data_IF_524565898907
#
_entry.id   IF_524565898907
#
_cell.length_a   1.000
_cell.length_b   1.000
_cell.length_c   1.000
_cell.angle_alpha   90.00
_cell.angle_beta   90.00
_cell.angle_gamma   90.00
#
_symmetry.space_group_name_H-M   'P 1'
#
loop_
_entity.id
_entity.type
_entity.pdbx_description
1 polymer ?
#
# COMPACT_ATOMS: atom_id res chain seq x y z
N UNK A 1 5.54 12.26 2.82
CA UNK A 1 6.06 11.15 2.78
C UNK A 1 6.75 10.97 2.04
N UNK A 2 8.36 10.16 1.59
CA UNK A 2 9.21 10.37 1.36
C UNK A 2 9.74 8.75 0.60
N UNK A 3 10.55 8.84 0.26
CA UNK A 3 11.56 7.01 -0.57
C UNK A 3 11.73 6.27 0.89
N UNK A 4 11.05 5.51 0.30
CA UNK A 4 11.61 3.80 1.76
C UNK A 4 13.21 3.72 1.36
N UNK A 5 13.49 3.43 2.96
CA UNK A 5 15.25 3.65 2.37
C UNK A 5 15.65 2.41 3.57
N UNK A 6 17.03 1.91 3.53
CA UNK A 6 17.26 0.93 4.72
C UNK A 6 17.03 1.03 5.77
N UNK A 7 17.70 2.34 6.26
CA UNK A 7 17.12 3.38 7.55
C UNK A 7 15.48 3.06 8.36
N UNK A 8 14.48 2.65 7.32
CA UNK A 8 13.22 2.13 8.00
C UNK A 8 12.96 0.92 8.41
N UNK A 9 14.38 -0.20 8.27
CA UNK A 9 14.28 -1.76 8.55
C UNK A 9 13.59 -1.87 9.97
N UNK A 10 14.12 -1.53 10.60
CA UNK A 10 13.44 -2.20 11.76
C UNK A 10 12.12 -1.47 12.25
N UNK A 11 11.53 -0.36 12.03
CA UNK A 11 10.45 0.68 12.28
C UNK A 11 9.71 -0.60 11.37
N UNK A 12 9.62 -0.99 9.93
CA UNK A 12 9.04 -1.15 8.98
C UNK A 12 8.95 -2.77 10.00
N UNK A 13 9.78 -4.00 10.13
CA UNK A 13 9.80 -5.24 10.42
C UNK A 13 9.03 -5.70 11.81
N UNK A 14 9.00 -4.16 12.77
CA UNK A 14 8.08 -4.27 14.18
C UNK A 14 6.87 -4.31 14.10
N UNK A 15 6.33 -2.98 12.40
CA UNK A 15 5.12 -3.07 12.30
C UNK A 15 4.65 -3.85 11.49
N UNK A 16 5.48 -4.99 10.73
CA UNK A 16 4.70 -6.44 10.17
C UNK A 16 4.68 -7.33 10.78
N UNK A 17 5.89 -7.16 12.26
CA UNK A 17 5.53 -8.57 13.14
C UNK A 17 4.14 -8.34 14.19
N UNK A 18 3.57 -7.25 14.26
CA UNK A 18 1.95 -7.10 14.89
C UNK A 18 0.74 -7.82 14.31
N UNK A 19 0.54 -8.46 14.91
CA UNK A 19 -0.39 -9.70 14.17
C UNK A 19 -1.87 -8.92 14.16
N UNK A 20 -2.16 -7.94 14.24
CA UNK A 20 -3.68 -6.89 13.68
C UNK A 20 -3.04 -6.55 12.60
N UNK A 21 -1.61 -6.08 12.39
CA UNK A 21 -1.12 -5.39 11.37
C UNK A 21 -0.71 -6.79 10.10
N UNK A 22 -0.48 -7.68 10.91
CA UNK A 22 -0.52 -9.29 9.88
C UNK A 22 -1.71 -9.82 9.42
N UNK A 23 -2.63 -9.88 10.03
CA UNK A 23 -4.15 -10.18 9.58
C UNK A 23 -4.75 -9.61 8.53
N UNK A 24 -4.33 -8.40 7.80
CA UNK A 24 -4.98 -7.67 7.01
C UNK A 24 -4.09 -7.56 5.28
N UNK A 25 -2.74 -8.58 5.61
CA UNK A 25 -1.89 -8.82 4.85
C UNK A 25 -1.81 -10.00 4.15
N UNK A 26 -2.04 -11.03 2.75
CA UNK A 26 -1.84 -11.86 2.29
C UNK A 26 -1.25 -12.59 3.06
N UNK A 27 -1.06 -13.76 3.13
CA UNK A 27 -0.06 -14.58 3.74
C UNK A 27 1.27 -15.10 3.05
N UNK A 28 1.12 -14.59 1.48
CA UNK A 28 2.18 -14.74 0.56
C UNK A 28 3.15 -13.64 1.22
N UNK A 29 2.96 -12.48 1.80
CA UNK A 29 3.49 -11.17 2.54
C UNK A 29 4.63 -11.63 3.46
N UNK A 30 4.37 -13.02 4.19
CA UNK A 30 5.40 -13.20 5.02
C UNK A 30 5.64 -12.17 6.28
N UNK A 31 5.50 -12.21 7.46
CA UNK A 31 5.66 -10.99 8.83
C UNK A 31 7.10 -11.04 9.63
N UNK A 32 7.62 -12.12 9.23
CA UNK A 32 8.93 -12.02 10.08
C UNK A 32 9.95 -11.03 9.68
N UNK A 33 10.85 -11.00 10.47
CA UNK A 33 12.32 -9.80 10.36
C UNK A 33 12.56 -9.74 8.99
N UNK A 34 13.06 -11.68 8.69
CA UNK A 34 13.77 -11.45 7.07
C UNK A 34 12.60 -11.48 5.45
N UNK A 35 11.24 -11.44 6.52
CA UNK A 35 10.36 -11.22 4.79
C UNK A 35 10.18 -9.76 4.79
N UNK A 36 10.31 -8.97 6.16
CA UNK A 36 10.27 -7.52 6.44
C UNK A 36 11.68 -6.95 5.19
N UNK A 37 12.61 -7.62 5.39
CA UNK A 37 13.70 -6.99 4.44
C UNK A 37 13.27 -7.41 3.16
N UNK A 38 12.98 -8.63 2.81
CA UNK A 38 12.65 -8.84 1.43
C UNK A 38 11.61 -7.92 0.89
N UNK A 39 10.77 -7.41 1.85
CA UNK A 39 9.65 -6.71 1.30
C UNK A 39 9.89 -5.53 1.30
N UNK A 40 10.93 -4.70 2.03
CA UNK A 40 11.37 -3.77 1.94
C UNK A 40 12.37 -3.32 0.63
N UNK A 41 13.42 -4.08 0.35
CA UNK A 41 14.37 -4.71 -0.53
C UNK A 41 13.50 -4.32 -2.07
N UNK A 42 12.39 -5.18 -2.10
CA UNK A 42 11.21 -4.69 -3.11
C UNK A 42 10.83 -3.98 -3.73
N UNK A 43 10.78 -2.95 -2.35
CA UNK A 43 10.26 -2.18 -2.71
C UNK A 43 10.95 -0.73 -3.23
N UNK A 44 11.84 -0.98 -2.64
CA UNK A 44 13.04 -0.02 -2.95
C UNK A 44 13.72 -0.51 -4.57
N UNK A 45 14.05 -1.92 -4.82
CA UNK A 45 14.21 -2.17 -6.08
C UNK A 45 13.10 -1.83 -7.21
N UNK A 46 11.71 -2.13 -6.81
CA UNK A 46 10.61 -1.45 -7.66
C UNK A 46 10.75 -0.38 -7.70
N UNK A 47 11.17 0.82 -7.02
CA UNK A 47 11.27 2.11 -7.34
C UNK A 47 12.58 1.99 -8.12
N UNK A 48 13.87 1.57 -8.48
CA UNK A 48 14.64 1.95 -9.26
C UNK A 48 14.30 0.98 -10.36
N UNK A 49 13.22 0.23 -10.38
CA UNK A 49 13.04 -0.57 -11.99
C UNK A 49 12.13 0.54 -12.30
N UNK A 50 11.65 0.99 -12.08
CA UNK A 50 10.08 1.36 -12.13
C UNK A 50 9.71 2.98 -12.13
N UNK A 51 10.59 3.24 -11.26
CA UNK A 51 10.46 4.96 -11.12
C UNK A 51 9.61 5.64 -9.97
N UNK A 52 8.75 4.61 -9.69
CA UNK A 52 7.88 4.96 -8.29
C UNK A 52 7.95 3.76 -7.69
N UNK A 53 6.89 3.69 -6.27
CA UNK A 53 6.97 2.47 -5.44
C UNK A 53 6.45 3.16 -4.26
N UNK A 54 6.26 2.11 -3.06
CA UNK A 54 5.83 2.78 -2.25
C UNK A 54 6.75 3.84 -1.53
N UNK A 55 6.06 4.76 -0.83
CA UNK A 55 7.13 5.25 0.27
C UNK A 55 6.56 4.91 1.26
N UNK A 56 7.44 5.41 2.47
CA UNK A 56 7.14 5.91 3.79
C UNK A 56 6.49 6.88 3.93
N UNK A 57 5.89 6.84 4.74
CA UNK A 57 4.66 7.69 5.55
C UNK A 57 5.37 8.10 7.23
N UNK A 58 5.76 8.92 7.12
CA UNK A 58 6.40 9.90 8.43
C UNK A 58 5.83 10.74 8.89
N UNK A 59 5.03 10.57 10.43
CA UNK A 59 4.36 11.72 11.19
C UNK A 59 4.91 13.40 11.09
N UNK A 60 4.84 14.42 10.52
CA UNK A 60 5.63 15.42 10.16
C UNK A 60 6.42 16.30 11.62
N UNK A 61 4.86 15.79 12.76
CA UNK A 61 5.49 16.41 13.97
C UNK A 61 6.16 16.00 15.07
N UNK A 62 6.56 14.62 14.57
CA UNK A 62 7.65 13.54 15.50
C UNK A 62 8.42 13.09 14.85
N UNK A 63 8.55 13.37 13.61
CA UNK A 63 9.56 12.13 12.70
C UNK A 63 8.86 10.88 12.32
N UNK A 64 8.09 10.50 13.48
CA UNK A 64 8.18 8.83 13.18
C UNK A 64 7.82 7.95 12.28
N UNK A 65 8.48 6.87 12.01
CA UNK A 65 7.39 6.09 11.16
C UNK A 65 6.33 5.06 11.14
N UNK A 66 5.51 5.88 10.48
CA UNK A 66 4.09 5.49 10.49
C UNK A 66 3.54 4.70 9.72
N UNK A 67 4.05 4.06 8.70
CA UNK A 67 4.17 2.59 7.42
C UNK A 67 4.42 3.30 6.14
N UNK A 68 3.88 2.83 5.51
CA UNK A 68 3.98 2.60 3.96
C UNK A 68 2.49 3.01 3.29
N UNK A 69 3.06 3.41 2.02
CA UNK A 69 1.57 3.96 1.26
C UNK A 69 2.38 4.52 -0.46
N UNK A 70 1.84 4.23 -1.31
CA UNK A 70 2.28 4.37 -2.74
C UNK A 70 1.61 3.40 -3.71
N UNK A 71 1.89 3.75 -5.42
CA UNK A 71 1.67 3.10 -6.27
C UNK A 71 2.43 1.84 -6.30
N UNK A 72 1.49 0.76 -7.15
CA UNK A 72 2.54 -1.05 -6.99
C UNK A 72 2.02 -1.22 -8.14
N UNK A 73 3.05 -2.28 -8.93
CA UNK A 73 3.16 -3.02 -9.82
C UNK A 73 4.63 -3.43 -10.28
N UNK A 74 4.31 -5.01 -9.48
CA UNK A 74 5.22 -5.65 -9.54
C UNK A 74 4.85 -5.95 -10.66
N UNK A 75 5.68 -7.28 -11.66
CA UNK A 75 5.52 -8.23 -12.47
C UNK A 75 4.26 -9.20 -12.27
N UNK A 76 3.30 -9.83 -13.21
CA UNK A 76 1.95 -9.94 -12.85
C UNK A 76 1.04 -9.74 -11.69
N UNK A 77 1.23 -8.35 -11.48
CA UNK A 77 -0.36 -7.34 -11.03
C UNK A 77 -0.93 -7.43 -11.76
N UNK A 78 -2.48 -7.01 -11.74
CA UNK A 78 -3.31 -7.08 -12.53
C UNK A 78 -3.41 -5.32 -13.08
N UNK A 79 -2.85 -4.40 -12.69
CA UNK A 79 -2.77 -2.98 -13.22
C UNK A 79 -2.00 -2.14 -12.38
N UNK A 80 -1.63 -1.42 -12.55
CA UNK A 80 -1.59 0.24 -11.38
C UNK A 80 -2.18 -0.20 -10.51
N UNK A 81 -1.06 -0.24 -9.17
CA UNK A 81 -2.02 -0.02 -7.96
C UNK A 81 -1.88 1.12 -7.05
N UNK A 82 -2.96 1.06 -5.71
CA UNK A 82 -2.00 2.04 -4.63
C UNK A 82 -2.49 0.67 -3.66
N UNK A 83 -1.31 1.01 -2.79
CA UNK A 83 -1.90 0.70 -1.47
C UNK A 83 -1.28 1.01 -0.08
N UNK A 84 -1.18 0.60 0.56
CA UNK A 84 -1.28 1.21 2.56
C UNK A 84 -0.87 -0.34 3.06
N UNK A 85 -0.16 0.22 4.18
CA UNK A 85 -0.04 -0.40 5.46
C UNK A 85 0.63 0.16 6.51
N UNK A 86 0.23 0.25 7.87
CA UNK A 86 0.09 1.52 8.92
C UNK A 86 0.23 0.24 9.98
N UNK A 87 1.34 1.00 10.86
CA UNK A 87 1.40 0.52 12.54
C UNK A 87 0.29 0.97 13.17
N UNK A 88 -0.17 -0.02 14.27
CA UNK A 88 -1.55 0.14 14.62
C UNK A 88 -1.65 1.21 15.22
N UNK A 89 -0.49 1.33 16.30
CA UNK A 89 -0.19 2.58 16.82
C UNK A 89 -0.80 4.19 16.30
N UNK A 90 -0.78 4.20 15.03
CA UNK A 90 -1.38 5.57 14.25
C UNK A 90 -2.80 5.26 13.57
N UNK A 91 -3.46 4.50 14.07
CA UNK A 91 -4.70 3.99 13.14
C UNK A 91 -5.79 5.08 13.28
N UNK A 92 -6.75 4.89 12.99
CA UNK A 92 -8.05 5.88 13.37
C UNK A 92 -7.49 7.53 12.82
N UNK A 93 -6.10 7.75 13.11
CA UNK A 93 -5.61 9.37 12.79
C UNK A 93 -5.96 10.05 10.96
N UNK A 94 -6.27 8.96 10.14
CA UNK A 94 -6.49 9.54 9.08
C UNK A 94 -5.50 9.44 7.97
N UNK A 95 -4.58 9.13 8.36
CA UNK A 95 -2.84 8.87 7.56
C UNK A 95 -3.63 8.10 6.39
N UNK A 96 -3.93 6.76 6.26
CA UNK A 96 -4.43 5.87 5.34
C UNK A 96 -4.28 6.48 4.50
N UNK A 97 -6.05 7.05 4.72
CA UNK A 97 -6.84 7.86 3.28
C UNK A 97 -5.58 9.35 3.02
N UNK A 98 -5.22 9.89 4.18
CA UNK A 98 -4.57 11.07 3.28
C UNK A 98 -3.03 10.81 2.30
N UNK A 99 -2.67 9.68 2.82
CA UNK A 99 -1.28 9.00 2.09
C UNK A 99 -2.16 7.91 0.79
N UNK A 100 -2.73 7.61 0.46
CA UNK A 100 -3.91 6.89 -0.71
C UNK A 100 -4.17 8.43 -1.37
N UNK A 101 -4.92 9.00 -1.17
CA UNK A 101 -5.12 9.91 -1.58
C UNK A 101 -3.86 10.68 -2.39
N UNK A 102 -3.10 10.97 -1.66
CA UNK A 102 -1.87 11.40 -2.35
C UNK A 102 -1.07 10.74 -3.63
N UNK A 103 -1.24 9.19 -3.05
CA UNK A 103 -0.82 7.73 -4.00
C UNK A 103 -1.43 8.30 -5.05
N UNK A 104 -2.70 8.07 -5.15
CA UNK A 104 -4.01 8.10 -6.38
C UNK A 104 -3.52 9.44 -7.08
N UNK A 105 -3.69 10.36 -6.47
CA UNK A 105 -2.78 11.60 -7.52
C UNK A 105 -1.95 11.25 -8.42
N UNK A 106 -1.14 10.93 -7.57
CA UNK A 106 0.34 10.75 -8.08
C UNK A 106 0.61 9.71 -9.47
N UNK A 107 -0.45 8.40 -9.15
CA UNK A 107 -0.68 7.65 -10.16
C UNK A 107 -1.83 8.08 -11.60
N UNK A 108 -2.22 9.27 -10.88
CA UNK A 108 -3.17 9.92 -12.46
C UNK A 108 -2.34 10.91 -12.76
N UNK A 109 -1.82 11.39 -12.44
CA UNK A 109 -0.59 13.13 -12.84
C UNK A 109 0.20 12.66 -13.57
N UNK A 110 1.47 12.20 -12.45
CA UNK A 110 2.51 11.60 -13.06
C UNK A 110 2.89 10.46 -13.62
N UNK A 111 2.11 9.37 -13.25
CA UNK A 111 2.24 8.08 -13.69
C UNK A 111 0.94 7.46 -15.37
N UNK A 112 0.40 9.23 -15.30
CA UNK A 112 -0.60 8.54 -16.35
C UNK A 112 -0.89 7.73 -16.51
N UNK A 113 -1.87 7.39 -15.17
CA UNK A 113 -2.82 6.66 -15.35
C UNK A 113 -4.36 6.65 -15.84
N UNK A 114 -4.76 5.44 -16.87
CA UNK A 114 -6.31 5.49 -17.18
C UNK A 114 -7.18 5.15 -15.84
N UNK A 115 -6.42 3.94 -14.99
CA UNK A 115 -7.13 3.35 -13.94
C UNK A 115 -6.07 3.02 -12.76
N UNK A 116 -6.49 3.33 -11.45
CA UNK A 116 -5.97 2.65 -10.42
C UNK A 116 -6.59 1.71 -9.65
N UNK A 117 -5.90 0.96 -9.12
CA UNK A 117 -6.97 0.10 -8.39
C UNK A 117 -6.08 -0.32 -6.88
N UNK A 118 -6.59 -1.49 -6.10
CA UNK A 118 -6.24 -1.73 -4.72
C UNK A 118 -6.94 -3.31 -5.15
N UNK A 119 -5.78 -4.24 -4.46
CA UNK A 119 -6.18 -5.59 -4.08
C UNK A 119 -6.28 -6.08 -2.67
N UNK A 120 -7.73 -6.39 -2.03
CA UNK A 120 -7.78 -6.34 -0.94
C UNK A 120 -8.02 -7.42 -0.51
N UNK A 121 -7.83 -8.16 0.79
CA UNK A 121 -8.61 -9.60 1.17
C UNK A 121 -9.72 -8.76 1.41
N UNK A 122 -10.71 -10.13 1.47
CA UNK A 122 -11.94 -10.51 2.24
C UNK A 122 -12.10 -10.63 3.25
N UNK A 123 -12.94 -9.95 3.82
CA UNK A 123 -13.15 -9.74 5.56
C UNK A 123 -11.99 -8.15 5.95
N UNK A 124 -11.22 -7.49 5.30
CA UNK A 124 -9.88 -6.81 5.41
C UNK A 124 -11.00 -5.15 5.27
N UNK A 125 -12.00 -5.14 6.57
CA UNK A 125 -12.74 -4.19 6.39
C UNK A 125 -12.26 -3.01 6.75
N UNK A 126 -10.93 -2.74 7.53
CA UNK A 126 -10.13 -1.23 7.76
C UNK A 126 -10.07 -0.53 5.86
N UNK A 127 -9.29 -1.72 5.16
CA UNK A 127 -8.49 -1.17 3.98
C UNK A 127 -9.69 -1.53 3.03
N UNK A 128 -11.05 -2.05 3.27
CA UNK A 128 -11.68 -1.18 2.26
C UNK A 128 -12.75 -0.21 2.55
N UNK A 129 -12.60 0.17 4.18
CA UNK A 129 -13.33 1.66 4.25
C UNK A 129 -11.63 2.89 3.90
N UNK A 130 -10.49 2.48 3.73
CA UNK A 130 -9.93 3.44 3.44
C UNK A 130 -9.98 3.23 1.72
N UNK A 131 -10.15 2.23 0.88
CA UNK A 131 -10.47 2.38 -0.81
C UNK A 131 -11.34 3.31 -0.57
N UNK A 132 -12.93 2.75 -0.31
CA UNK A 132 -14.06 3.71 0.22
C UNK A 132 -13.88 5.33 0.05
N UNK A 133 -12.89 5.36 0.94
CA UNK A 133 -12.73 7.21 1.65
C UNK A 133 -11.73 7.59 0.36
N UNK A 134 -10.58 6.97 -0.77
CA UNK A 134 -10.04 7.70 -1.17
C UNK A 134 -10.83 7.40 -2.87
N UNK A 135 -12.18 7.41 -2.78
CA UNK A 135 -12.87 7.09 -3.82
C UNK A 135 -12.84 6.02 -5.21
N UNK A 136 -12.35 5.00 -4.48
CA UNK A 136 -12.37 3.82 -5.32
C UNK A 136 -13.55 2.49 -4.86
N UNK A 137 -13.86 2.56 -5.61
CA UNK A 137 -15.42 1.29 -5.81
C UNK A 137 -15.27 -0.06 -5.99
N UNK A 138 -15.77 -0.88 -5.17
CA UNK A 138 -15.88 -2.08 -5.59
C UNK A 138 -15.56 -2.04 -7.01
N UNK A 139 -15.65 -3.28 -8.10
CA UNK A 139 -15.08 -3.53 -9.58
C UNK A 139 -15.42 -4.86 -9.44
N UNK A 140 -14.84 -5.79 -8.83
CA UNK A 140 -15.02 -7.59 -9.17
C UNK A 140 -13.96 -7.77 -7.90
N UNK A 141 -14.43 -9.28 -7.62
CA UNK A 141 -13.32 -10.73 -7.34
C UNK A 141 -12.56 -10.98 -8.32
N UNK A 142 -11.32 -11.31 -7.89
CA UNK A 142 -10.52 -11.84 -8.50
C UNK A 142 -9.54 -12.77 -7.68
N UNK A 143 -8.87 -13.39 -8.35
CA UNK A 143 -7.73 -14.28 -7.67
C UNK A 143 -6.04 -14.00 -8.03
N UNK A 144 -5.43 -14.16 -6.30
CA UNK A 144 -3.74 -13.13 -6.71
C UNK A 144 -3.00 -14.00 -6.26
N UNK A 145 -2.38 -14.87 -7.05
CA UNK A 145 -1.36 -15.73 -6.11
C UNK A 145 -2.14 -16.85 -5.52
N UNK A 146 -3.40 -17.10 -6.05
CA UNK A 146 -4.07 -18.51 -5.21
C UNK A 146 -4.53 -17.70 -3.99
N UNK A 147 -5.16 -16.70 -3.84
CA UNK A 147 -5.62 -16.25 -3.30
C UNK A 147 -6.74 -15.43 -3.24
N UNK A 148 -8.29 -15.43 -2.89
CA UNK A 148 -9.23 -14.45 -3.57
C UNK A 148 -8.81 -13.15 -3.23
N UNK A 149 -9.11 -12.22 -4.14
CA UNK A 149 -8.68 -10.50 -3.31
C UNK A 149 -10.44 -9.64 -4.02
N UNK A 150 -10.86 -8.85 -3.64
CA UNK A 150 -11.68 -7.94 -3.63
C UNK A 150 -10.56 -6.86 -4.90
N UNK A 151 -10.96 -6.67 -6.03
CA UNK A 151 -10.35 -5.09 -6.97
C UNK A 151 -11.34 -3.97 -6.66
N UNK A 152 -10.99 -3.12 -5.42
CA UNK A 152 -11.23 -1.87 -5.70
C UNK A 152 -10.50 -1.03 -6.68
N UNK A 153 -11.51 -0.13 -7.42
CA UNK A 153 -10.37 0.98 -7.92
C UNK A 153 -11.18 2.21 -8.50
N UNK A 154 -10.68 2.70 -9.30
CA UNK A 154 -11.14 4.15 -10.39
C UNK A 154 -10.58 4.33 -11.19
N UNK A 155 -11.31 5.02 -12.45
CA UNK A 155 -10.91 5.19 -13.74
C UNK A 155 -10.32 7.38 -13.18
N UNK A 156 -9.57 7.31 -14.26
CA UNK A 156 -9.07 8.87 -14.22
C UNK A 156 -10.57 9.84 -14.14
N UNK A 157 -10.38 10.85 -12.90
CA UNK A 157 -11.63 11.55 -13.94
C UNK A 157 -11.57 12.41 -14.65
N UNK A 158 -12.74 12.62 -15.48
CA UNK A 158 -12.55 13.28 -16.67
C UNK A 158 -12.51 14.79 -16.14
N UNK A 159 -12.13 15.19 -16.68
CA UNK A 159 -11.58 16.84 -16.76
C UNK A 159 -13.05 17.59 -16.85
#
# INVERSE_FOLDING_TARGET
>A
MRPLTGEDFDDYAAMLADPEVASGLAESVGTGRADAWRSLATFIGHREIRGYSHWAVVEKATGSFVGRAGPWRPHGFPGLGVGWCLSRRHWGKGYASEAGRAALAYCFTELAAERVISLILPGNDRSIAVAERIGHRYLRDTEYRGQRVHVYGQDRPTA
#
